data_IF_636501839014
#
_entry.id   IF_636501839014
#
_cell.length_a   1.000
_cell.length_b   1.000
_cell.length_c   1.000
_cell.angle_alpha   90.00
_cell.angle_beta   90.00
_cell.angle_gamma   90.00
#
_symmetry.space_group_name_H-M   'P 1'
#
loop_
_entity.id
_entity.type
_entity.pdbx_description
1 polymer ?
#
# COMPACT_ATOMS: atom_id res chain seq x y z
N UNK A 1 38.34 11.09 -61.54
CA UNK A 1 37.27 10.79 -61.00
C UNK A 1 36.62 9.67 -61.07
N UNK A 2 36.16 9.31 -59.96
CA UNK A 2 34.65 8.60 -59.51
C UNK A 2 34.27 8.49 -58.28
N UNK A 3 33.54 8.84 -57.52
CA UNK A 3 33.08 8.42 -55.90
C UNK A 3 32.17 7.33 -56.21
N UNK A 4 31.13 7.02 -55.22
CA UNK A 4 31.24 6.36 -53.74
C UNK A 4 30.55 4.90 -53.35
N UNK A 5 30.70 4.26 -52.42
CA UNK A 5 29.73 3.57 -52.02
C UNK A 5 29.64 2.95 -50.39
N UNK A 6 29.55 4.00 -49.94
CA UNK A 6 28.78 4.22 -48.28
C UNK A 6 28.40 2.50 -48.14
N UNK A 7 28.64 1.60 -47.34
CA UNK A 7 27.87 0.53 -46.95
C UNK A 7 27.40 0.39 -45.63
N UNK A 8 26.42 1.40 -45.00
CA UNK A 8 25.36 1.15 -44.01
C UNK A 8 25.62 -0.17 -43.47
N UNK A 9 25.84 -0.13 -42.05
CA UNK A 9 25.52 -1.45 -41.16
C UNK A 9 24.35 -0.43 -40.39
N UNK A 10 23.21 -0.94 -40.70
CA UNK A 10 21.98 -0.69 -39.83
C UNK A 10 22.04 -1.91 -38.41
N UNK A 11 21.60 -2.11 -37.22
CA UNK A 11 20.98 -2.79 -36.37
C UNK A 11 21.90 -2.76 -35.31
N UNK A 12 21.71 -1.82 -34.69
CA UNK A 12 21.01 -2.44 -33.20
C UNK A 12 20.61 -1.91 -32.25
N UNK A 13 19.31 -1.07 -31.89
CA UNK A 13 18.44 -0.73 -31.48
C UNK A 13 18.01 -2.09 -30.75
N UNK A 14 18.84 -2.06 -29.08
CA UNK A 14 18.59 -2.85 -28.18
C UNK A 14 17.77 -1.83 -27.43
N UNK A 15 16.79 -2.80 -26.49
CA UNK A 15 15.88 -1.93 -25.64
C UNK A 15 16.79 -1.18 -24.79
N UNK A 16 15.94 0.01 -24.69
CA UNK A 16 15.83 0.60 -23.93
C UNK A 16 16.06 0.10 -22.16
N UNK A 17 16.54 0.75 -21.33
CA UNK A 17 16.99 0.20 -20.28
C UNK A 17 15.19 0.14 -19.54
N UNK A 18 14.49 -1.11 -18.92
CA UNK A 18 13.69 -1.41 -18.41
C UNK A 18 13.74 0.06 -17.44
N UNK A 19 12.73 0.87 -17.68
CA UNK A 19 12.25 2.08 -16.91
C UNK A 19 11.56 1.26 -15.44
N UNK A 20 12.92 0.59 -14.39
CA UNK A 20 12.24 1.02 -13.24
C UNK A 20 11.53 1.62 -12.70
N UNK A 21 9.99 1.73 -12.40
CA UNK A 21 9.05 2.33 -12.11
C UNK A 21 9.74 2.69 -10.92
N UNK A 22 10.26 3.62 -10.43
CA UNK A 22 10.67 4.28 -9.25
C UNK A 22 9.52 4.45 -8.47
N UNK A 23 9.29 3.65 -7.80
CA UNK A 23 7.82 3.62 -6.67
C UNK A 23 7.81 5.26 -6.19
N UNK A 24 7.43 6.07 -5.90
CA UNK A 24 7.51 7.36 -4.82
C UNK A 24 6.50 6.88 -3.73
N UNK A 25 7.38 7.28 -2.35
CA UNK A 25 6.30 7.65 -1.73
C UNK A 25 4.99 7.81 -1.39
N UNK A 26 3.63 6.96 -0.62
CA UNK A 26 2.51 8.05 -0.30
C UNK A 26 3.08 7.92 1.04
N UNK A 27 2.51 9.83 1.21
CA UNK A 27 2.21 9.91 2.64
C UNK A 27 0.67 9.94 3.06
N UNK A 28 0.86 8.38 4.33
CA UNK A 28 -0.77 8.58 4.79
C UNK A 28 -0.47 8.84 6.34
N UNK A 29 -1.82 9.78 6.48
CA UNK A 29 -2.01 10.55 7.58
C UNK A 29 -3.29 9.90 8.49
N UNK A 30 -2.86 8.64 9.55
CA UNK A 30 -3.82 8.46 10.17
C UNK A 30 -3.96 9.43 11.47
N UNK A 31 -5.09 9.33 11.78
CA UNK A 31 -5.98 9.97 12.47
C UNK A 31 -7.22 9.23 13.29
N UNK A 32 -6.89 9.04 14.72
CA UNK A 32 -7.47 7.79 15.72
C UNK A 32 -8.09 8.90 16.50
N UNK A 33 -9.40 8.52 17.29
CA UNK A 33 -9.94 9.29 18.46
C UNK A 33 -8.74 8.71 19.76
N UNK A 34 -8.65 9.44 20.58
CA UNK A 34 -7.74 9.39 21.55
C UNK A 34 -8.50 7.76 22.38
N UNK A 35 -9.68 7.36 22.46
CA UNK A 35 -10.40 6.21 23.33
C UNK A 35 -9.92 5.07 22.89
N UNK A 36 -9.87 5.12 20.85
CA UNK A 36 -9.68 3.89 20.49
C UNK A 36 -8.32 3.61 20.26
N UNK A 37 -7.32 4.53 20.30
CA UNK A 37 -5.86 5.03 20.10
C UNK A 37 -4.97 3.72 21.45
N UNK A 38 -5.66 3.52 22.65
CA UNK A 38 -5.32 2.53 23.72
C UNK A 38 -5.45 0.89 23.06
N UNK A 39 -6.36 1.06 22.72
CA UNK A 39 -6.71 -0.79 21.82
C UNK A 39 -5.70 -1.15 21.07
N UNK A 40 -5.79 -0.45 19.76
CA UNK A 40 -4.45 -0.94 18.95
C UNK A 40 -3.56 -0.30 19.34
N UNK A 41 -2.39 -2.13 18.38
CA UNK A 41 -0.54 -1.95 18.79
C UNK A 41 0.04 -1.98 17.84
N UNK A 42 -1.08 -1.47 16.92
CA UNK A 42 -0.15 -1.84 15.54
C UNK A 42 -1.45 -1.47 14.23
N UNK A 43 -0.71 -0.71 12.96
CA UNK A 43 -1.33 -1.01 11.73
C UNK A 43 -0.80 -2.03 10.66
N UNK A 44 -1.53 -1.95 10.22
CA UNK A 44 -1.34 -2.70 8.90
C UNK A 44 -1.61 -1.83 7.76
N UNK A 45 -0.67 -2.30 7.03
CA UNK A 45 -0.95 -1.35 5.72
C UNK A 45 -0.89 -2.32 4.34
N UNK A 46 -1.80 -2.12 3.31
CA UNK A 46 -1.67 -2.76 2.24
C UNK A 46 -2.49 -2.38 1.09
N UNK A 47 -1.65 -2.51 -0.61
CA UNK A 47 -2.56 -2.02 -1.23
C UNK A 47 -2.90 -3.49 -2.33
N UNK A 48 -3.75 -2.89 -2.90
CA UNK A 48 -4.56 -4.15 -3.82
C UNK A 48 -4.45 -3.18 -5.02
N UNK A 49 -4.14 -4.12 -6.00
CA UNK A 49 -4.01 -3.93 -7.79
C UNK A 49 -5.65 -3.78 -8.12
N UNK A 50 -6.29 -2.93 -8.77
CA UNK A 50 -7.46 -2.98 -9.82
C UNK A 50 -8.44 -2.31 -8.75
N UNK A 51 -8.16 -1.06 -8.10
CA UNK A 51 -8.87 -0.83 -7.07
C UNK A 51 -10.13 -0.30 -7.19
N UNK A 52 -10.18 -0.23 -8.75
CA UNK A 52 -11.78 0.33 -9.19
C UNK A 52 -12.93 -0.66 -9.05
N UNK A 53 -12.78 -2.62 -9.28
CA UNK A 53 -13.06 -3.30 -9.07
C UNK A 53 -13.42 -3.57 -7.48
N UNK A 54 -12.53 -3.05 -6.57
CA UNK A 54 -12.86 -3.60 -5.27
C UNK A 54 -13.69 -2.80 -4.37
N UNK A 55 -14.38 -3.42 -3.54
CA UNK A 55 -15.53 -2.86 -3.08
C UNK A 55 -15.19 -2.63 -1.78
N UNK A 56 -14.99 -1.18 -1.10
CA UNK A 56 -14.31 -1.14 -0.10
C UNK A 56 -14.79 -1.20 1.14
N UNK A 57 -16.58 -0.97 1.07
CA UNK A 57 -17.46 -1.46 1.44
C UNK A 57 -17.59 -2.93 2.59
N UNK A 58 -17.04 -3.80 1.58
CA UNK A 58 -17.02 -4.80 1.81
C UNK A 58 -15.77 -5.57 2.48
N UNK A 59 -14.51 -4.44 2.23
CA UNK A 59 -13.24 -5.08 2.34
C UNK A 59 -12.73 -3.92 3.76
N UNK A 60 -13.96 -3.42 4.54
CA UNK A 60 -13.92 -2.96 5.53
C UNK A 60 -14.90 -3.35 6.39
N UNK A 61 -15.49 -4.34 6.08
CA UNK A 61 -16.42 -5.30 7.27
C UNK A 61 -15.92 -6.71 7.87
N UNK A 62 -14.54 -7.00 7.58
CA UNK A 62 -13.71 -7.65 8.28
C UNK A 62 -12.25 -8.07 7.95
N UNK A 63 -11.35 -8.67 7.91
CA UNK A 63 -9.84 -8.24 8.05
C UNK A 63 -9.46 -9.11 6.40
N UNK A 64 -8.79 -8.58 5.87
CA UNK A 64 -8.37 -8.46 4.66
C UNK A 64 -7.93 -9.96 4.43
N UNK A 65 -7.15 -10.52 5.02
CA UNK A 65 -6.88 -11.83 4.71
C UNK A 65 -7.88 -12.83 4.45
N UNK A 66 -8.93 -12.41 4.58
CA UNK A 66 -10.12 -13.61 4.24
C UNK A 66 -10.68 -13.12 3.22
N UNK A 67 -10.44 -12.27 2.60
CA UNK A 67 -11.04 -11.49 1.40
C UNK A 67 -10.61 -11.36 -0.05
N UNK A 68 -9.32 -11.37 0.28
CA UNK A 68 -8.74 -11.55 -0.67
C UNK A 68 -7.33 -12.11 -0.68
N UNK A 69 -6.71 -12.92 -1.84
CA UNK A 69 -5.53 -13.39 -2.19
C UNK A 69 -3.99 -12.79 -1.57
N UNK A 70 -2.89 -13.55 -1.19
CA UNK A 70 -1.77 -12.71 -1.38
C UNK A 70 -1.77 -11.96 -2.46
N UNK A 71 -2.06 -12.82 -4.03
CA UNK A 71 -1.65 -12.25 -5.32
C UNK A 71 -2.03 -10.95 -5.97
N UNK A 72 -3.27 -10.61 -4.96
CA UNK A 72 -3.80 -9.49 -5.83
C UNK A 72 -3.05 -7.85 -5.11
N UNK A 73 -2.32 -8.46 -4.20
CA UNK A 73 -1.61 -7.38 -3.34
C UNK A 73 -0.24 -7.13 -3.85
N UNK A 74 -0.09 -5.34 -4.20
CA UNK A 74 1.45 -4.68 -4.54
C UNK A 74 2.33 -5.30 -3.27
N UNK A 75 3.60 -5.40 -3.61
CA UNK A 75 4.91 -5.16 -2.87
C UNK A 75 5.20 -4.05 -2.76
N UNK A 76 5.26 -3.56 -1.05
CA UNK A 76 5.83 -2.65 -0.73
C UNK A 76 6.71 -2.43 -0.27
N UNK A 77 6.96 -1.36 -0.06
CA UNK A 77 8.60 -0.76 0.40
C UNK A 77 8.20 0.62 1.79
N UNK A 78 8.98 0.22 2.88
CA UNK A 78 8.87 2.01 3.28
C UNK A 78 10.22 2.73 3.55
N UNK A 79 10.12 3.61 4.24
CA UNK A 79 11.38 4.35 4.30
C UNK A 79 12.40 4.02 5.00
N UNK A 80 12.44 2.64 5.83
CA UNK A 80 13.06 2.56 6.66
C UNK A 80 13.79 1.06 6.13
N UNK A 81 13.58 0.84 4.76
CA UNK A 81 13.66 -0.46 3.96
C UNK A 81 13.10 -1.79 3.98
N UNK A 82 12.38 -1.56 5.10
CA UNK A 82 11.66 -2.61 4.96
C UNK A 82 10.57 -3.35 3.79
N UNK A 83 10.31 -4.16 3.25
CA UNK A 83 9.32 -4.81 2.46
C UNK A 83 8.70 -5.58 2.13
N UNK A 84 7.36 -5.77 1.72
CA UNK A 84 6.55 -7.10 2.11
C UNK A 84 4.76 -6.18 1.15
N UNK A 85 4.07 -7.66 1.08
CA UNK A 85 3.42 -7.27 0.62
C UNK A 85 1.76 -6.42 1.64
N UNK A 86 2.32 -6.66 2.59
CA UNK A 86 1.73 -6.16 4.09
C UNK A 86 2.54 -5.18 4.66
N UNK A 87 2.67 -3.93 5.38
CA UNK A 87 3.86 -3.71 6.05
C UNK A 87 2.92 -3.01 7.54
N UNK A 88 4.00 -3.46 8.10
CA UNK A 88 3.06 -3.29 9.90
C UNK A 88 3.93 -1.98 10.60
N UNK A 89 3.25 -0.83 10.98
CA UNK A 89 3.95 0.08 11.75
C UNK A 89 3.00 -0.39 13.51
N UNK A 90 4.04 0.36 14.21
CA UNK A 90 3.63 0.56 15.24
C UNK A 90 2.60 1.67 15.95
N UNK A 91 1.44 1.49 16.34
CA UNK A 91 0.47 2.34 16.75
C UNK A 91 1.17 3.68 17.20
N UNK A 92 1.04 4.89 17.52
CA UNK A 92 1.73 6.20 18.11
C UNK A 92 0.79 6.20 19.75
N UNK A 93 1.52 6.50 20.58
CA UNK A 93 1.53 6.59 21.92
C UNK A 93 0.24 8.05 22.01
N UNK A 94 -0.66 7.25 22.33
CA UNK A 94 -1.98 8.25 22.85
C UNK A 94 -3.05 8.56 21.90
N UNK A 95 -2.58 7.97 20.46
CA UNK A 95 -3.95 8.76 19.34
C UNK A 95 -3.31 10.13 18.14
N UNK A 96 -1.94 10.24 18.69
CA UNK A 96 -0.98 10.86 17.94
C UNK A 96 -1.30 10.56 16.14
N UNK A 97 -1.39 11.96 15.65
CA UNK A 97 -1.12 11.50 13.99
C UNK A 97 -0.19 10.91 13.71
N UNK A 98 -0.06 9.66 12.75
CA UNK A 98 0.86 8.69 12.67
C UNK A 98 0.94 9.07 11.02
N UNK A 99 2.31 9.66 10.49
CA UNK A 99 2.69 9.72 8.90
C UNK A 99 3.17 8.46 8.97
N UNK A 100 2.88 7.58 7.70
CA UNK A 100 3.42 6.32 7.33
C UNK A 100 4.04 6.80 5.85
N UNK A 101 4.99 6.10 5.32
CA UNK A 101 5.24 6.60 4.27
C UNK A 101 5.62 4.90 3.65
N UNK A 102 4.66 4.98 2.45
CA UNK A 102 5.32 3.50 1.62
C UNK A 102 5.53 3.96 0.20
N UNK A 103 6.25 3.30 -0.40
CA UNK A 103 6.14 2.99 -2.01
C UNK A 103 5.62 2.80 -2.38
N UNK A 104 4.54 3.31 -3.15
CA UNK A 104 3.52 2.74 -4.59
C UNK A 104 4.26 2.80 -5.51
N UNK A 105 4.34 1.92 -6.52
CA UNK A 105 4.52 1.78 -8.09
C UNK A 105 3.39 3.26 -8.79
N UNK A 106 4.09 4.02 -9.56
CA UNK A 106 3.22 5.22 -10.48
C UNK A 106 2.27 4.12 -10.94
N UNK A 107 1.08 4.46 -10.93
CA UNK A 107 0.08 3.67 -11.86
C UNK A 107 -1.07 4.36 -11.86
N UNK A 108 -2.18 3.72 -12.03
CA UNK A 108 -3.65 4.13 -11.67
C UNK A 108 -4.24 3.18 -10.84
N UNK A 109 -5.65 3.63 -10.42
CA UNK A 109 -6.17 2.49 -9.77
C UNK A 109 -5.55 1.53 -8.69
N UNK A 110 -5.87 1.69 -7.38
CA UNK A 110 -5.51 1.22 -6.63
C UNK A 110 -6.40 1.26 -5.84
N UNK A 111 -6.47 0.22 -4.31
CA UNK A 111 -7.17 0.53 -3.12
C UNK A 111 -6.29 -0.19 -2.08
N UNK A 112 -6.05 1.22 -1.33
CA UNK A 112 -5.08 1.37 0.29
C UNK A 112 -6.22 0.34 1.14
N UNK A 113 -5.54 -0.54 1.91
CA UNK A 113 -6.67 -0.70 2.84
C UNK A 113 -5.27 -0.59 4.43
N UNK A 114 -6.05 -0.41 5.13
CA UNK A 114 -5.58 0.20 6.70
C UNK A 114 -6.00 -0.77 7.49
N UNK A 115 -5.41 -1.90 8.71
CA UNK A 115 -6.02 -2.46 9.36
C UNK A 115 -5.37 -2.03 10.89
N UNK A 116 -6.49 -2.19 11.81
CA UNK A 116 -6.17 -1.58 13.18
C UNK A 116 -6.07 -3.08 13.97
N UNK A 117 -4.85 -3.44 14.43
CA UNK A 117 -4.54 -4.44 15.10
C UNK A 117 -4.17 -4.42 16.98
N UNK A 118 -4.47 -5.10 17.33
CA UNK A 118 -4.63 -4.96 19.19
C UNK A 118 -3.03 -5.24 19.34
N UNK A 119 -3.02 -4.92 20.49
CA UNK A 119 -1.20 -4.96 20.85
C UNK A 119 -1.29 -5.95 21.76
N UNK A 120 -2.47 -7.15 21.95
CA UNK A 120 -2.20 -8.45 22.54
C UNK A 120 -1.21 -9.46 21.55
N UNK A 121 -0.66 -10.59 22.33
CA UNK A 121 0.11 -11.76 21.65
C UNK A 121 -1.24 -12.86 22.02
N UNK A 122 -1.61 -13.33 20.81
CA UNK A 122 -1.39 -13.52 19.28
C UNK A 122 -2.06 -12.05 19.08
N UNK A 123 -1.68 -11.29 17.86
CA UNK A 123 -2.17 -10.03 17.31
C UNK A 123 -3.87 -10.04 16.90
N UNK A 124 -4.76 -9.33 16.94
CA UNK A 124 -6.02 -9.57 16.74
C UNK A 124 -6.67 -8.39 15.56
N UNK A 125 -7.62 -8.84 14.73
CA UNK A 125 -8.58 -7.50 13.94
C UNK A 125 -9.25 -6.79 14.93
N UNK A 126 -8.87 -5.45 14.97
CA UNK A 126 -9.62 -4.65 15.18
C UNK A 126 -10.42 -3.76 13.97
N UNK A 127 -10.65 -3.81 12.99
CA UNK A 127 -11.09 -2.66 12.48
C UNK A 127 -10.01 -2.54 11.26
N UNK A 128 -10.91 -2.23 10.12
CA UNK A 128 -10.15 -1.77 8.52
C UNK A 128 -10.52 -0.57 8.00
N UNK A 129 -9.75 0.54 7.37
CA UNK A 129 -10.05 1.31 6.45
C UNK A 129 -10.12 1.16 5.28
N UNK A 130 -10.74 1.21 4.12
CA UNK A 130 -10.19 1.44 2.93
C UNK A 130 -10.36 2.80 2.12
N UNK A 131 -9.52 3.31 0.62
CA UNK A 131 -9.23 3.84 0.53
C UNK A 131 -8.82 3.91 -1.11
N UNK A 132 -9.92 4.50 -1.87
CA UNK A 132 -9.17 4.53 -3.36
C UNK A 132 -8.02 5.49 -3.47
N UNK A 133 -7.23 4.87 -4.26
CA UNK A 133 -6.09 5.97 -5.28
C UNK A 133 -5.67 5.91 -6.30
N UNK A 134 -7.03 6.88 -7.02
CA UNK A 134 -7.49 6.77 -8.85
C UNK A 134 -6.04 6.76 -9.50
N UNK A 135 -5.01 7.64 -9.38
CA UNK A 135 -4.35 8.09 -9.74
C UNK A 135 -2.41 7.88 -8.53
N UNK A 136 -1.54 7.29 -8.63
CA UNK A 136 -0.39 7.39 -8.12
C UNK A 136 0.48 7.98 -9.28
N UNK A 137 0.88 9.36 -9.07
CA UNK A 137 2.10 10.02 -10.36
C UNK A 137 3.03 9.90 -10.01
N UNK A 138 4.33 10.23 -10.82
CA UNK A 138 5.83 10.30 -10.48
C UNK A 138 6.31 11.58 -9.95
N UNK A 139 5.10 12.24 -9.38
CA UNK A 139 5.69 13.73 -8.04
C UNK A 139 5.08 13.38 -7.54
N UNK A 140 5.05 14.63 -6.48
CA UNK A 140 4.72 14.63 -5.40
C UNK A 140 2.85 14.10 -5.99
N UNK A 141 2.44 13.28 -4.46
CA UNK A 141 1.08 12.70 -3.91
C UNK A 141 0.72 13.20 -3.17
N UNK A 142 -0.71 14.00 -3.31
CA UNK A 142 -1.09 14.31 -2.46
C UNK A 142 -0.81 13.36 -0.88
N UNK A 143 -0.92 13.83 0.30
CA UNK A 143 -1.14 13.15 1.57
C UNK A 143 -2.19 12.43 1.67
N UNK A 144 -2.27 11.03 1.57
CA UNK A 144 -4.14 10.31 2.05
C UNK A 144 -4.27 10.22 3.35
N UNK A 145 -5.81 11.29 3.41
CA UNK A 145 -6.25 11.04 5.42
C UNK A 145 -7.04 9.90 5.08
N UNK A 146 -6.22 8.95 5.83
CA UNK A 146 -7.23 7.37 6.19
C UNK A 146 -8.63 7.79 6.40
N UNK A 147 -9.17 6.97 5.69
CA UNK A 147 -10.56 7.19 6.12
C UNK A 147 -11.03 6.73 7.44
N UNK A 148 -12.15 7.16 8.14
CA UNK A 148 -12.10 6.69 9.80
C UNK A 148 -12.14 5.11 10.15
N UNK A 149 -11.50 4.41 11.34
CA UNK A 149 -11.41 3.27 11.15
C UNK A 149 -12.69 3.13 12.53
N UNK A 150 -13.75 2.29 12.42
CA UNK A 150 -14.43 1.87 13.24
C UNK A 150 -13.68 0.41 14.29
N UNK A 151 -13.77 0.54 15.19
CA UNK A 151 -13.51 -0.73 15.98
C UNK A 151 -14.50 -1.59 16.16
N UNK A 152 -14.27 -2.39 15.42
CA UNK A 152 -15.32 -3.84 15.54
C UNK A 152 -14.28 -4.88 15.70
N UNK A 153 -13.95 -5.83 16.65
CA UNK A 153 -13.59 -7.00 17.60
C UNK A 153 -14.35 -7.61 16.74
N UNK A 154 -13.74 -8.80 15.46
CA UNK A 154 -14.22 -9.72 14.92
C UNK A 154 -13.36 -11.00 15.00
N UNK A 155 -13.55 -12.19 14.68
CA UNK A 155 -13.12 -13.30 14.85
C UNK A 155 -12.02 -13.84 13.09
N UNK A 156 -11.10 -13.12 12.86
CA UNK A 156 -10.29 -13.70 11.83
C UNK A 156 -8.72 -13.23 12.17
N UNK A 157 -7.94 -13.64 11.77
CA UNK A 157 -6.70 -13.57 11.68
C UNK A 157 -6.00 -12.92 10.65
N UNK A 158 -6.00 -11.60 10.94
CA UNK A 158 -4.97 -10.47 10.04
C UNK A 158 -3.77 -10.83 9.56
N UNK A 159 -3.23 -12.36 9.61
CA UNK A 159 -2.29 -12.62 8.88
C UNK A 159 -2.17 -13.62 7.71
N UNK A 160 -1.68 -12.69 6.58
CA UNK A 160 -1.73 -13.32 5.51
C UNK A 160 -0.87 -14.97 5.66
N UNK A 161 -1.25 -15.74 4.67
CA UNK A 161 -1.14 -17.37 4.69
C UNK A 161 0.63 -17.47 4.04
N UNK A 162 1.29 -17.43 4.16
CA UNK A 162 3.19 -17.39 3.36
C UNK A 162 3.25 -18.37 2.27
#
# INVERSE_FOLDING_TARGET
MRRPTLLMLALLAGCGPDATSEALPLGLDITLSRAVASQVGAYQVAVLKDGTKRNCTELQRTCLSSQVSSSDLLELKDADGNSGRTLRFPSAPGGAAMGLSVDVPVGRDYALVIEALTADTPTRFLGSSCNYLRVVNSGTNATLVAAPIELTTQSCDPVFPR
#
